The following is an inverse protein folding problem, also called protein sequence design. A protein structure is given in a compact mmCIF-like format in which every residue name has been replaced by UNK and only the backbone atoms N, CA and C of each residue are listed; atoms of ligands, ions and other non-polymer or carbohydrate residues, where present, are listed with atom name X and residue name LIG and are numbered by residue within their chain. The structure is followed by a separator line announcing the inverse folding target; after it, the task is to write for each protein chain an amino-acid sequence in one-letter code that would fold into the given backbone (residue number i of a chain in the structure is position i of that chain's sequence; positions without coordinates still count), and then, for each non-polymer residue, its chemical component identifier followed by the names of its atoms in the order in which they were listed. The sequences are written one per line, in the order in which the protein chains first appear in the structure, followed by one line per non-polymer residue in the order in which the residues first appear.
data_IF_677264493856
#
_entry.id   IF_677264493856
#
_cell.length_a   1.000
_cell.length_b   1.000
_cell.length_c   1.000
_cell.angle_alpha   90.00
_cell.angle_beta   90.00
_cell.angle_gamma   90.00
#
_symmetry.space_group_name_H-M   'P 1'
#
loop_
_entity.id
_entity.type
_entity.pdbx_description
1 polymer ?
#
# COMPACT_ATOMS: atom_id res chain seq x y z
N UNK A 1 -6.09 -26.70 7.25
CA UNK A 1 -5.60 -27.16 8.41
C UNK A 1 -6.55 -26.19 9.60
N UNK A 2 -7.03 -26.75 10.63
CA UNK A 2 -7.89 -25.93 11.18
C UNK A 2 -7.43 -24.81 11.49
N UNK A 3 -6.02 -24.36 12.59
CA UNK A 3 -5.48 -23.39 12.54
C UNK A 3 -5.74 -22.04 11.63
N UNK A 4 -6.03 -22.28 10.31
CA UNK A 4 -6.13 -21.27 9.30
C UNK A 4 -7.33 -21.05 9.73
N UNK A 5 -8.24 -22.19 9.71
CA UNK A 5 -10.07 -22.03 9.64
C UNK A 5 -9.92 -21.23 10.99
N UNK A 6 -9.32 -21.20 12.10
CA UNK A 6 -9.80 -20.33 13.33
C UNK A 6 -9.24 -19.07 13.42
N UNK A 7 -8.32 -18.60 12.31
CA UNK A 7 -7.86 -17.13 11.94
C UNK A 7 -6.40 -17.07 13.04
N UNK A 8 -5.91 -18.30 13.32
CA UNK A 8 -4.74 -18.12 13.91
C UNK A 8 -3.27 -17.67 13.30
N UNK A 9 -3.26 -17.59 11.78
CA UNK A 9 -2.73 -17.41 10.97
C UNK A 9 -3.02 -16.70 9.48
N UNK A 10 -2.28 -15.91 8.75
CA UNK A 10 -2.64 -15.60 7.26
C UNK A 10 -1.89 -16.20 6.38
N UNK A 11 -1.72 -16.93 5.32
CA UNK A 11 -0.61 -17.10 4.54
C UNK A 11 -0.16 -15.75 3.42
N UNK A 12 0.76 -15.63 3.98
CA UNK A 12 1.18 -13.96 3.13
C UNK A 12 2.03 -14.55 2.01
N UNK A 13 2.39 -13.17 1.02
CA UNK A 13 3.07 -13.87 -0.08
C UNK A 13 4.80 -12.91 0.89
N UNK A 14 5.98 -13.59 0.58
CA UNK A 14 7.32 -13.46 1.16
C UNK A 14 7.19 -11.56 1.20
N UNK A 15 6.93 -11.06 -0.19
CA UNK A 15 7.53 -9.92 -0.36
C UNK A 15 6.84 -8.70 -0.38
N UNK A 16 5.71 -9.25 0.25
CA UNK A 16 4.24 -8.13 0.84
C UNK A 16 4.49 -8.07 2.30
N UNK A 17 5.60 -8.63 2.63
CA UNK A 17 5.38 -8.78 4.17
C UNK A 17 6.64 -6.50 4.29
N UNK A 18 7.21 -7.00 3.26
CA UNK A 18 8.00 -5.85 2.83
C UNK A 18 7.29 -4.36 3.25
N UNK A 19 5.73 -4.48 3.18
CA UNK A 19 4.74 -3.24 3.79
C UNK A 19 4.38 -3.56 5.11
N UNK A 20 4.82 -4.26 6.32
CA UNK A 20 4.81 -4.29 7.17
C UNK A 20 5.74 -3.96 7.34
N UNK A 21 6.88 -4.16 7.27
CA UNK A 21 8.43 -3.62 7.28
C UNK A 21 8.54 -1.73 7.51
N UNK A 22 7.82 -1.05 6.56
CA UNK A 22 7.91 0.20 5.99
C UNK A 22 7.13 0.55 7.07
N UNK A 23 5.92 0.25 7.13
CA UNK A 23 4.42 0.50 8.19
C UNK A 23 5.09 0.48 9.71
N UNK A 24 5.70 -0.51 10.11
CA UNK A 24 6.32 -0.52 11.08
C UNK A 24 7.56 0.35 11.85
N UNK A 25 8.45 0.65 10.69
CA UNK A 25 9.32 1.66 10.58
C UNK A 25 9.21 2.77 10.93
N UNK A 26 7.69 3.33 10.15
CA UNK A 26 7.34 4.68 10.01
C UNK A 26 6.90 5.01 11.67
N UNK A 27 5.80 3.91 11.89
CA UNK A 27 5.22 4.19 12.91
C UNK A 27 6.27 4.56 14.06
N UNK A 28 7.56 3.25 14.56
CA UNK A 28 8.62 3.43 15.48
C UNK A 28 9.53 4.76 15.70
N UNK A 29 9.76 5.02 14.21
CA UNK A 29 10.40 6.19 14.07
C UNK A 29 9.77 7.44 13.79
N UNK A 30 8.70 7.74 13.01
CA UNK A 30 8.22 9.31 13.48
C UNK A 30 7.17 9.19 14.07
N UNK A 31 6.43 8.24 14.61
CA UNK A 31 5.68 8.56 15.97
C UNK A 31 5.86 7.82 17.34
N UNK A 32 7.46 8.03 17.82
CA UNK A 32 7.29 7.64 19.18
C UNK A 32 6.21 7.66 20.23
N UNK A 33 7.03 6.93 21.00
CA UNK A 33 5.71 6.29 22.22
C UNK A 33 4.18 5.53 22.28
N UNK A 34 4.89 5.24 20.83
CA UNK A 34 3.30 3.52 20.56
C UNK A 34 2.15 4.41 20.89
N UNK A 35 2.01 5.42 20.07
CA UNK A 35 0.53 5.96 20.57
C UNK A 35 -0.57 5.43 19.23
N UNK A 36 -1.73 5.74 19.20
CA UNK A 36 -2.56 4.57 18.07
C UNK A 36 -2.41 5.73 17.06
N UNK A 37 -2.37 5.03 15.95
CA UNK A 37 -2.50 5.80 14.40
C UNK A 37 -4.18 5.40 14.18
N UNK A 38 -3.72 6.09 12.81
CA UNK A 38 -4.93 6.18 11.38
C UNK A 38 -4.94 6.14 10.60
N UNK A 39 -4.52 4.75 9.72
CA UNK A 39 -4.17 3.65 8.73
C UNK A 39 -5.49 3.97 7.91
N UNK A 40 -5.13 4.00 6.90
CA UNK A 40 -5.75 4.02 5.20
C UNK A 40 -5.32 2.28 4.42
N UNK A 41 -6.03 1.76 4.24
CA UNK A 41 -5.45 0.41 2.74
C UNK A 41 -6.39 1.14 2.37
N UNK A 42 -6.14 1.89 0.82
CA UNK A 42 -7.36 2.20 0.10
C UNK A 42 -7.50 1.33 -1.11
N UNK A 43 -6.92 0.25 -1.45
CA UNK A 43 -7.19 -0.85 -2.24
C UNK A 43 -6.86 -2.20 -1.65
N UNK A 44 -7.49 -2.82 -0.26
CA UNK A 44 -6.92 -3.64 0.27
C UNK A 44 -7.06 -4.79 0.62
N UNK A 45 -8.19 -5.43 -1.07
CA UNK A 45 -8.55 -6.85 -1.18
C UNK A 45 -7.09 -7.96 -1.43
N UNK A 46 -6.97 -8.96 -1.14
CA UNK A 46 -7.89 -9.44 -0.27
C UNK A 46 -7.72 -9.24 0.87
N UNK A 47 -7.04 -8.50 1.61
CA UNK A 47 -6.60 -8.33 2.91
C UNK A 47 -4.95 -8.83 3.58
N UNK A 48 -4.29 -9.31 2.88
CA UNK A 48 -2.98 -9.88 3.24
C UNK A 48 -2.10 -8.82 4.12
N UNK A 49 -2.12 -7.70 2.82
CA UNK A 49 -1.43 -6.74 3.20
C UNK A 49 -1.88 -5.62 4.16
N UNK A 50 -3.44 -5.52 4.08
CA UNK A 50 -4.07 -4.77 5.58
C UNK A 50 -3.25 -5.89 6.50
N UNK A 51 -3.63 -6.87 7.25
CA UNK A 51 -3.71 -8.24 7.97
C UNK A 51 -1.92 -7.38 8.11
N UNK A 52 -1.18 -7.31 7.62
CA UNK A 52 0.47 -7.24 7.88
C UNK A 52 0.85 -5.84 8.72
N UNK A 53 -0.31 -4.53 8.04
CA UNK A 53 -0.15 -3.36 8.92
C UNK A 53 -0.69 -3.19 9.77
N UNK A 54 -1.89 -3.91 10.20
CA UNK A 54 -2.69 -4.56 11.46
C UNK A 54 -1.07 -4.88 12.59
N UNK A 55 -0.34 -5.81 12.15
CA UNK A 55 0.55 -6.74 13.11
C UNK A 55 1.66 -5.39 13.41
N UNK A 56 1.81 -4.31 12.88
CA UNK A 56 2.83 -3.62 12.72
C UNK A 56 2.31 -2.14 13.12
N UNK A 57 1.68 -1.82 13.19
CA UNK A 57 0.93 -0.83 14.10
C UNK A 57 1.04 -0.84 15.13
N UNK A 58 1.09 0.04 15.93
CA UNK A 58 0.64 0.28 17.90
C UNK A 58 -0.49 0.15 18.16
N UNK A 59 -0.62 -0.94 19.16
CA UNK A 59 -1.75 -1.25 19.50
C UNK A 59 -2.81 -0.09 19.76
N UNK A 60 -4.45 -0.37 19.65
CA UNK A 60 -5.27 0.37 19.63
C UNK A 60 -5.18 1.41 18.15
N UNK A 61 -4.37 0.97 17.35
CA UNK A 61 -4.16 2.17 15.99
C UNK A 61 -5.75 1.32 14.89
N UNK A 62 -6.11 2.87 14.51
CA UNK A 62 -7.76 2.45 13.38
C UNK A 62 -7.21 1.94 12.33
N UNK A 63 -7.65 0.86 11.85
CA UNK A 63 -7.68 0.70 10.12
C UNK A 63 -8.74 1.03 9.27
N UNK A 64 -8.68 1.68 8.78
CA UNK A 64 -10.22 1.46 7.74
C UNK A 64 -8.99 0.56 6.32
N UNK A 65 -9.99 -0.14 5.72
CA UNK A 65 -9.51 -0.94 4.59
C UNK A 65 -10.91 -0.50 3.57
N UNK A 66 -10.21 -0.33 2.34
CA UNK A 66 -11.19 0.31 1.05
C UNK A 66 -11.61 -0.87 0.03
N UNK A 67 -12.24 -1.05 -0.63
CA UNK A 67 -11.94 -1.87 -2.09
C UNK A 67 -13.09 -1.62 -2.89
N UNK A 68 -12.88 -1.13 -4.04
CA UNK A 68 -13.79 -0.59 -5.25
C UNK A 68 -14.89 -2.31 -5.79
N UNK A 69 -14.01 -3.36 -5.80
CA UNK A 69 -14.87 -4.37 -6.44
C UNK A 69 -15.31 -5.21 -5.50
N UNK A 70 -16.86 -5.36 -5.66
CA UNK A 70 -17.68 -5.97 -4.49
C UNK A 70 -17.48 -7.23 -3.96
N UNK A 71 -17.19 -8.31 -5.19
CA UNK A 71 -16.28 -9.79 -4.73
C UNK A 71 -15.46 -9.72 -3.92
N UNK A 72 -14.21 -9.26 -4.54
CA UNK A 72 -13.08 -8.93 -3.67
C UNK A 72 -13.18 -8.08 -1.99
N UNK A 73 -14.14 -7.23 -2.09
CA UNK A 73 -14.32 -6.78 -0.87
C UNK A 73 -15.55 -7.63 0.34
N UNK A 74 -15.62 -8.51 -0.31
CA UNK A 74 -16.89 -9.98 0.44
C UNK A 74 -15.38 -10.50 0.61
N UNK A 75 -14.21 -11.22 0.43
CA UNK A 75 -13.38 -11.90 0.95
C UNK A 75 -12.09 -10.65 1.69
N UNK A 76 -12.09 -9.71 1.48
CA UNK A 76 -11.56 -8.50 2.30
C UNK A 76 -12.02 -8.47 3.71
N UNK A 77 -13.46 -8.64 4.14
CA UNK A 77 -14.19 -8.73 5.11
C UNK A 77 -14.03 -10.20 5.73
N UNK A 78 -14.00 -11.09 4.92
CA UNK A 78 -14.11 -12.70 5.56
C UNK A 78 -12.60 -12.71 6.20
N UNK A 79 -11.60 -12.37 5.49
CA UNK A 79 -10.17 -12.71 6.18
C UNK A 79 -10.13 -11.88 7.45
N UNK A 80 -10.61 -10.20 7.18
CA UNK A 80 -10.47 -9.61 8.66
C UNK A 80 -11.37 -10.16 9.62
N UNK A 81 -12.58 -10.55 8.93
CA UNK A 81 -12.88 -11.16 10.60
C UNK A 81 -12.26 -12.23 11.36
N UNK A 82 -11.32 -13.22 10.10
CA UNK A 82 -11.08 -14.27 10.89
C UNK A 82 -9.52 -13.82 11.58
N UNK A 83 -8.85 -12.23 11.08
CA UNK A 83 -7.94 -11.88 11.45
C UNK A 83 -8.54 -11.15 13.63
N UNK A 84 -9.48 -10.61 13.59
CA UNK A 84 -10.22 -10.65 14.32
C UNK A 84 -9.67 -8.78 15.40
N UNK A 85 -8.91 -8.22 14.56
CA UNK A 85 -8.83 -7.06 15.15
C UNK A 85 -10.20 -6.06 15.36
N UNK A 86 -10.01 -5.27 16.05
CA UNK A 86 -11.72 -4.76 16.93
C UNK A 86 -11.35 -3.30 16.52
N UNK A 87 -10.22 -3.12 15.80
CA UNK A 87 -10.13 -1.59 15.39
C UNK A 87 -10.08 -1.47 14.34
N UNK A 88 -10.54 -2.15 13.30
CA UNK A 88 -10.66 -2.06 12.09
C UNK A 88 -12.46 -1.88 11.47
N UNK A 89 -12.52 -0.90 10.48
CA UNK A 89 -13.90 -0.89 9.67
C UNK A 89 -13.13 -1.13 7.87
N UNK A 90 -14.18 -1.51 7.19
CA UNK A 90 -14.32 -2.23 5.94
C UNK A 90 -14.79 -1.28 5.22
N UNK A 91 -14.66 -0.78 4.13
CA UNK A 91 -15.49 0.25 3.26
C UNK A 91 -15.53 -0.36 1.51
N UNK A 92 -16.59 -0.44 0.51
CA UNK A 92 -16.85 -0.53 -0.45
C UNK A 92 -17.19 0.34 -1.29
N UNK A 93 -16.50 0.89 -2.09
CA UNK A 93 -16.52 2.44 -2.49
C UNK A 93 -14.74 2.62 -3.00
N UNK A 94 -15.21 4.08 -4.31
CA UNK A 94 -14.48 4.56 -5.20
C UNK A 94 -13.35 5.68 -4.33
N UNK A 95 -12.57 5.51 -4.50
CA UNK A 95 -11.47 6.28 -3.70
C UNK A 95 -11.50 7.67 -3.73
N UNK A 96 -12.30 8.20 -4.71
CA UNK A 96 -12.79 9.88 -5.01
C UNK A 96 -13.45 10.02 -3.49
N UNK A 97 -14.53 9.45 -2.78
CA UNK A 97 -14.97 8.95 -1.69
C UNK A 97 -14.09 9.30 -0.50
N UNK A 98 -12.72 9.17 -0.51
CA UNK A 98 -11.67 9.30 0.51
C UNK A 98 -11.18 11.46 0.44
N UNK A 99 -11.39 12.01 -0.41
CA UNK A 99 -11.85 13.24 -0.43
C UNK A 99 -12.59 14.06 0.56
N UNK A 100 -13.59 13.48 0.75
CA UNK A 100 -14.03 13.62 1.83
C UNK A 100 -13.77 13.68 3.61
N UNK A 101 -12.54 13.31 3.75
CA UNK A 101 -12.19 12.84 4.93
C UNK A 101 -10.68 13.71 5.32
N UNK A 102 -11.12 14.88 5.11
CA UNK A 102 -9.48 15.40 5.34
C UNK A 102 -8.42 15.47 6.49
N UNK A 103 -7.23 15.20 6.44
CA UNK A 103 -6.30 15.07 7.18
C UNK A 103 -6.85 13.87 8.17
N UNK A 104 -7.38 12.82 7.94
CA UNK A 104 -8.18 11.75 9.01
C UNK A 104 -6.60 10.91 9.52
N UNK A 105 -5.99 10.39 7.97
CA UNK A 105 -4.82 9.09 8.58
C UNK A 105 -3.36 9.71 8.67
N UNK A 106 -2.63 9.24 9.86
CA UNK A 106 -1.17 9.42 9.87
C UNK A 106 -0.64 8.38 8.51
N UNK A 107 -1.07 7.31 8.33
CA UNK A 107 -0.19 6.33 7.09
C UNK A 107 -1.41 5.89 6.15
N UNK A 108 -1.07 6.36 4.84
CA UNK A 108 -2.19 5.50 3.83
C UNK A 108 -1.24 4.62 3.10
N UNK A 109 -1.63 3.51 2.88
CA UNK A 109 -0.82 2.39 1.83
C UNK A 109 -2.18 2.41 0.17
N UNK A 110 -1.41 2.60 -0.54
CA UNK A 110 -2.12 2.61 -1.61
C UNK A 110 -1.65 1.00 -2.12
N UNK A 111 -1.83 0.02 -2.43
CA UNK A 111 -1.50 -1.48 -2.89
C UNK A 111 -2.15 -1.37 -5.03
N UNK A 112 -1.42 -0.77 -4.98
CA UNK A 112 -2.32 -0.13 -6.49
C UNK A 112 -2.48 -1.26 -7.53
N UNK A 113 -3.80 -1.33 -8.25
CA UNK A 113 -4.03 -2.29 -9.45
C UNK A 113 -3.16 -1.95 -10.47
N UNK A 114 -2.45 -2.89 -10.95
CA UNK A 114 -1.32 -2.91 -11.86
C UNK A 114 -1.27 -3.17 -13.34
N UNK A 115 -0.11 -3.50 -14.20
CA UNK A 115 0.11 -4.32 -15.30
C UNK A 115 0.24 -5.75 -14.75
N UNK A 116 0.78 -6.30 -13.46
CA UNK A 116 0.16 -7.39 -13.12
C UNK A 116 2.26 -8.19 -13.48
N UNK A 117 2.55 -7.59 -13.96
CA UNK A 117 3.82 -8.46 -14.78
C UNK A 117 4.55 -9.21 -13.41
N UNK A 118 4.36 -9.18 -11.96
CA UNK A 118 4.44 -10.60 -10.74
C UNK A 118 4.26 -11.27 -10.86
N UNK A 119 2.47 -11.28 -11.56
CA UNK A 119 1.31 -12.34 -11.34
C UNK A 119 1.39 -13.12 -12.70
N UNK A 120 2.68 -12.79 -14.32
CA UNK A 120 2.90 -13.85 -15.08
C UNK A 120 3.21 -15.18 -14.68
N UNK A 121 3.72 -15.21 -13.54
CA UNK A 121 4.14 -16.63 -13.47
C UNK A 121 2.96 -17.62 -12.96
N UNK A 122 2.15 -16.97 -12.08
CA UNK A 122 0.80 -17.68 -11.62
C UNK A 122 -0.12 -18.16 -12.56
N UNK A 123 -0.61 -16.99 -12.94
CA UNK A 123 -1.21 -16.70 -14.00
C UNK A 123 -1.35 -16.07 -15.62
N UNK A 124 -1.21 -17.16 -16.22
CA UNK A 124 -1.58 -17.17 -17.99
C UNK A 124 -2.08 -15.95 -18.60
N UNK A 125 -3.53 -15.47 -17.62
CA UNK A 125 -4.33 -14.64 -18.34
C UNK A 125 -3.63 -13.28 -18.08
N UNK A 126 -2.26 -13.29 -17.18
CA UNK A 126 -2.02 -12.04 -17.12
C UNK A 126 -1.13 -11.46 -18.07
N UNK A 127 -0.01 -12.64 -18.87
CA UNK A 127 0.00 -12.12 -20.10
C UNK A 127 -0.19 -12.39 -21.24
N UNK A 128 -1.38 -12.62 -21.10
CA UNK A 128 -2.44 -12.41 -22.45
C UNK A 128 -2.70 -10.63 -22.17
N UNK A 129 -3.16 -10.01 -21.33
CA UNK A 129 -3.65 -9.02 -21.18
C UNK A 129 -2.70 -8.05 -20.99
N UNK A 130 -1.35 -8.32 -20.71
CA UNK A 130 -0.25 -6.99 -20.74
C UNK A 130 0.15 -6.67 -22.43
N UNK A 131 -0.18 -5.51 -22.08
CA UNK A 131 0.66 -4.86 -23.56
C UNK A 131 0.78 -3.21 -23.00
N UNK A 132 1.62 -2.40 -23.66
CA UNK A 132 2.14 -1.00 -23.16
C UNK A 132 1.09 -0.26 -23.09
N UNK A 133 0.04 -0.24 -23.70
CA UNK A 133 -1.31 0.27 -23.22
C UNK A 133 -1.70 0.18 -22.23
N UNK A 134 -1.85 -1.12 -21.82
CA UNK A 134 -2.47 -1.43 -20.31
C UNK A 134 -1.65 -0.91 -18.95
N UNK A 135 -0.08 -0.75 -19.44
CA UNK A 135 0.83 -0.12 -18.75
C UNK A 135 0.08 1.41 -17.98
N UNK A 136 -0.19 2.06 -19.41
CA UNK A 136 -0.33 3.91 -19.39
C UNK A 136 -1.54 3.68 -18.46
N UNK A 137 -2.75 2.47 -19.05
CA UNK A 137 -3.93 2.89 -18.47
C UNK A 137 -4.00 2.73 -16.99
N UNK A 138 -3.08 1.50 -16.48
CA UNK A 138 -2.67 1.39 -14.96
C UNK A 138 -1.79 2.56 -14.33
N UNK A 139 -0.78 3.34 -14.57
CA UNK A 139 -0.29 4.25 -14.71
C UNK A 139 -1.10 5.24 -14.25
N UNK A 140 -2.07 5.80 -15.18
CA UNK A 140 -3.47 6.84 -15.26
C UNK A 140 -4.13 6.49 -13.90
N UNK A 141 -4.46 5.73 -13.72
CA UNK A 141 -5.35 4.70 -12.75
C UNK A 141 -5.17 5.20 -11.19
N UNK A 142 -3.43 4.59 -11.42
CA UNK A 142 -2.77 4.55 -9.80
C UNK A 142 -2.54 6.46 -9.49
N UNK A 143 -2.22 7.29 -10.50
CA UNK A 143 -2.55 8.73 -10.10
C UNK A 143 -3.59 8.93 -9.72
N UNK A 144 -4.61 8.99 -10.22
CA UNK A 144 -6.19 9.08 -10.07
C UNK A 144 -6.15 8.35 -8.59
N UNK A 145 -6.33 7.50 -8.18
CA UNK A 145 -6.44 6.92 -6.84
C UNK A 145 -5.16 7.51 -5.74
N UNK A 146 -3.94 7.83 -6.29
CA UNK A 146 -3.20 9.15 -5.08
C UNK A 146 -3.82 9.94 -5.14
N UNK A 147 -4.44 10.71 -6.01
CA UNK A 147 -4.69 12.21 -5.91
C UNK A 147 -6.20 12.13 -5.03
N UNK A 148 -6.82 11.12 -5.09
CA UNK A 148 -7.99 11.50 -4.58
C UNK A 148 -7.96 10.87 -2.99
N UNK A 149 -6.91 9.77 -2.47
CA UNK A 149 -6.22 9.62 -1.22
C UNK A 149 -5.81 11.10 -0.52
N UNK A 150 -4.71 11.78 -1.51
CA UNK A 150 -3.91 12.55 -1.30
C UNK A 150 -4.45 13.30 -0.06
N UNK A 151 -5.77 14.06 0.03
CA UNK A 151 -6.59 15.25 1.39
C UNK A 151 -6.81 14.20 2.03
N UNK A 152 -6.67 13.15 2.49
CA UNK A 152 -7.21 12.33 3.62
C UNK A 152 -5.67 11.99 4.58
N UNK A 153 -4.88 11.77 3.99
CA UNK A 153 -3.71 12.28 4.42
C UNK A 153 -3.20 13.35 5.22
N UNK A 154 -2.94 13.11 6.47
CA UNK A 154 -2.74 14.69 7.37
C UNK A 154 -1.42 15.44 6.95
N UNK A 155 -0.97 16.80 7.55
CA UNK A 155 0.29 17.13 6.72
C UNK A 155 1.49 16.38 7.79
N UNK A 156 2.16 16.03 7.12
CA UNK A 156 4.14 15.53 7.89
C UNK A 156 3.38 13.93 7.74
N UNK A 157 2.09 13.17 7.15
CA UNK A 157 1.62 11.98 7.50
C UNK A 157 2.26 11.10 6.36
N UNK A 158 2.41 9.77 6.04
CA UNK A 158 3.29 9.15 5.44
C UNK A 158 2.14 8.16 4.12
N UNK A 159 2.47 8.62 2.59
CA UNK A 159 1.82 7.16 1.82
C UNK A 159 2.88 6.57 1.55
N UNK A 160 2.47 5.09 1.58
CA UNK A 160 3.24 3.84 1.57
C UNK A 160 2.39 3.75 -0.17
N UNK A 161 3.12 3.43 -1.06
CA UNK A 161 3.01 2.72 -2.55
C UNK A 161 3.46 1.47 -2.88
N UNK A 162 2.95 0.61 -3.18
CA UNK A 162 3.19 -0.52 -4.42
C UNK A 162 2.14 -1.09 -4.90
N UNK A 163 3.45 -1.80 -5.83
CA UNK A 163 2.59 -2.82 -7.10
C UNK A 163 3.19 -4.03 -7.18
N UNK A 164 2.55 -5.04 -8.11
CA UNK A 164 3.22 -6.56 -8.06
C UNK A 164 3.74 -6.25 -9.50
N UNK A 165 4.38 -5.08 -10.37
CA UNK A 165 4.77 -4.97 -11.61
C UNK A 165 6.44 -4.15 -11.18
N UNK A 166 7.20 -4.36 -12.52
CA UNK A 166 8.27 -3.97 -12.47
C UNK A 166 8.44 -3.17 -13.62
N UNK A 167 7.73 -2.70 -14.09
CA UNK A 167 8.21 -1.20 -15.34
C UNK A 167 7.92 0.01 -14.23
N UNK A 168 8.61 0.64 -14.93
CA UNK A 168 9.17 2.01 -14.47
C UNK A 168 8.09 3.46 -14.43
N UNK A 169 6.98 3.19 -15.58
CA UNK A 169 6.07 3.69 -15.94
C UNK A 169 5.10 3.76 -14.38
N UNK A 170 4.74 2.91 -13.89
CA UNK A 170 3.62 2.45 -12.91
C UNK A 170 4.61 2.61 -11.82
N UNK A 171 5.99 2.18 -11.22
CA UNK A 171 6.67 2.62 -10.33
C UNK A 171 7.41 3.83 -10.15
N UNK A 172 8.72 4.00 -10.66
CA UNK A 172 9.47 4.96 -10.13
C UNK A 172 9.19 6.33 -10.54
N UNK A 173 8.50 6.38 -12.00
CA UNK A 173 7.56 7.75 -12.34
C UNK A 173 6.87 8.11 -11.59
N UNK A 174 5.97 6.91 -11.01
CA UNK A 174 4.93 7.52 -10.13
C UNK A 174 4.93 8.15 -8.87
N UNK A 175 6.53 7.58 -7.89
CA UNK A 175 6.84 7.89 -7.12
C UNK A 175 7.32 9.37 -7.70
N UNK A 176 7.82 9.70 -8.45
CA UNK A 176 8.68 11.42 -9.03
C UNK A 176 7.53 11.70 -9.19
N UNK A 177 6.41 11.34 -9.67
CA UNK A 177 5.11 12.20 -9.96
C UNK A 177 4.43 12.94 -8.64
N UNK A 178 4.53 11.68 -7.62
CA UNK A 178 3.78 12.27 -6.46
C UNK A 178 4.45 13.31 -5.53
N UNK A 179 6.08 13.12 -6.25
CA UNK A 179 7.17 14.25 -5.25
C UNK A 179 6.70 15.30 -5.75
N UNK A 180 6.75 15.52 -7.31
CA UNK A 180 6.27 16.68 -7.94
C UNK A 180 5.05 17.63 -8.19
N UNK A 181 3.74 16.76 -7.97
CA UNK A 181 2.41 17.21 -7.94
C UNK A 181 2.46 17.43 -6.49
N UNK A 182 2.24 17.05 -5.55
CA UNK A 182 2.43 17.25 -4.39
C UNK A 182 3.33 17.84 -3.10
N UNK A 183 4.72 18.18 -3.74
CA UNK A 183 5.66 17.95 -2.69
C UNK A 183 6.00 17.60 -1.98
N UNK A 184 5.86 16.47 -1.56
CA UNK A 184 6.22 15.31 -1.02
C UNK A 184 8.19 14.50 -1.60
N UNK A 185 8.25 14.20 -0.02
CA UNK A 185 9.78 13.78 0.16
C UNK A 185 9.29 12.34 -0.12
N UNK A 186 10.54 11.44 -0.51
CA UNK A 186 10.58 9.96 -0.26
C UNK A 186 11.50 9.98 0.89
N UNK A 187 10.95 8.73 1.51
CA UNK A 187 12.01 8.25 2.72
C UNK A 187 12.67 6.86 2.32
N UNK A 188 13.76 6.89 3.17
CA UNK A 188 14.39 5.26 2.98
C UNK A 188 13.74 4.16 3.89
N UNK A 189 13.93 3.27 3.92
CA UNK A 189 13.63 2.45 5.07
C UNK A 189 14.48 1.36 5.20
N UNK A 190 15.11 1.48 6.55
CA UNK A 190 16.62 0.75 7.02
C UNK A 190 16.01 -0.74 6.74
N UNK A 191 14.95 -0.67 7.26
CA UNK A 191 14.31 -2.33 7.13
C UNK A 191 14.40 -3.02 6.13
N UNK A 192 14.84 -2.41 5.11
CA UNK A 192 14.20 -2.98 3.41
C UNK A 192 15.82 -2.50 2.95
N UNK A 193 16.60 -1.67 3.26
CA UNK A 193 17.89 -1.26 2.51
C UNK A 193 18.80 -3.03 3.02
N UNK A 194 18.62 -3.10 4.25
CA UNK A 194 19.83 -5.05 4.83
C UNK A 194 19.43 -5.58 4.06
N UNK A 195 17.85 -6.22 3.40
CA UNK A 195 17.30 -7.49 3.13
C UNK A 195 17.82 -7.83 1.54
N UNK A 196 18.41 -9.12 1.83
CA UNK A 196 19.30 -10.05 0.93
C UNK A 196 18.35 -10.08 -0.30
N UNK A 197 18.76 -9.44 -2.00
CA UNK A 197 18.17 -9.49 -2.88
C UNK A 197 17.17 -7.91 -3.82
N UNK A 198 16.85 -7.55 -2.11
CA UNK A 198 16.07 -6.61 -2.81
C UNK A 198 16.86 -5.33 -3.68
N UNK A 199 16.64 -5.00 -4.70
CA UNK A 199 17.11 -4.09 -5.22
C UNK A 199 16.63 -2.53 -5.19
N UNK A 200 17.43 -2.16 -4.99
CA UNK A 200 17.28 -0.07 -4.88
C UNK A 200 17.94 0.32 -6.21
N UNK A 201 17.05 0.83 -6.97
CA UNK A 201 17.80 1.80 -7.74
C UNK A 201 17.92 3.27 -7.77
N UNK A 202 16.53 3.55 -7.05
CA UNK A 202 16.53 4.78 -6.85
C UNK A 202 16.17 4.86 -5.36
N UNK A 203 17.05 6.24 -4.31
CA UNK A 203 16.12 6.72 -3.09
C UNK A 203 15.20 6.24 -2.44
N UNK A 204 14.48 5.31 -1.66
CA UNK A 204 13.70 4.63 -1.27
C UNK A 204 12.51 4.42 -2.06
N UNK A 205 13.40 3.65 -3.21
CA UNK A 205 12.07 2.61 -3.77
C UNK A 205 12.78 1.52 -3.86
N UNK A 206 11.98 0.45 -3.77
CA UNK A 206 12.91 -1.12 -3.69
C UNK A 206 11.78 -2.32 -4.49
N UNK A 207 12.70 -2.68 -5.03
CA UNK A 207 11.98 -3.94 -5.87
C UNK A 207 12.14 -5.62 -5.03
N UNK A 208 11.52 -6.44 -5.16
CA UNK A 208 11.10 -7.36 -4.62
C UNK A 208 11.28 -7.98 -5.74
N UNK A 209 12.53 -8.74 -6.54
CA UNK A 209 12.24 -9.27 -8.15
C UNK A 209 12.74 -11.07 -7.64
N UNK A 210 11.13 -11.85 -8.32
CA UNK A 210 11.55 -13.22 -8.55
C UNK A 210 12.83 -13.89 -9.02
N UNK A 211 13.88 -14.49 -8.24
CA UNK A 211 14.98 -15.30 -8.49
C UNK A 211 15.80 -14.60 -7.46
N UNK A 212 15.38 -12.89 -7.15
CA UNK A 212 16.11 -12.88 -6.19
C UNK A 212 16.18 -13.22 -4.87
N UNK A 213 14.32 -12.89 -4.62
CA UNK A 213 13.79 -13.04 -3.19
C UNK A 213 12.71 -13.72 -3.14
N UNK A 214 12.39 -14.71 -1.82
CA UNK A 214 11.41 -15.90 -2.37
C UNK A 214 10.10 -14.59 -2.15
N UNK A 215 9.43 -15.14 -3.00
CA UNK A 215 8.22 -14.07 -3.50
C UNK A 215 7.67 -13.61 -4.76
N UNK A 216 6.79 -13.17 -5.12
CA UNK A 216 5.76 -13.68 -6.45
C UNK A 216 6.17 -11.86 -7.04
N UNK A 217 7.09 -10.95 -6.58
CA UNK A 217 7.49 -9.56 -6.70
C UNK A 217 6.72 -8.45 -6.24
N UNK A 218 7.38 -7.56 -5.87
CA UNK A 218 7.43 -6.71 -5.44
C UNK A 218 7.40 -5.07 -5.91
N UNK A 219 6.91 -4.23 -6.26
CA UNK A 219 7.40 -2.21 -5.64
C UNK A 219 7.11 -2.09 -4.68
N UNK A 220 8.01 -1.56 -3.73
CA UNK A 220 7.38 -0.74 -2.61
C UNK A 220 7.91 0.99 -2.52
N UNK A 221 7.34 1.88 -2.16
CA UNK A 221 8.49 3.04 -1.42
C UNK A 221 7.24 4.12 -0.65
N UNK A 222 7.57 4.81 0.20
CA UNK A 222 7.01 5.51 0.38
C UNK A 222 7.79 7.13 0.50
N UNK A 223 6.18 7.76 0.71
CA UNK A 223 6.78 9.19 0.58
C UNK A 223 5.97 9.81 1.93
N UNK A 224 6.65 11.26 2.31
CA UNK A 224 5.90 12.09 2.99
C UNK A 224 5.19 13.24 2.82
N UNK A 225 4.32 13.47 3.59
CA UNK A 225 3.44 14.17 3.24
C UNK A 225 4.29 15.92 3.64
N UNK A 226 4.17 17.04 3.02
CA UNK A 226 5.08 18.59 4.01
C UNK A 226 4.03 18.22 5.17
N UNK A 227 4.64 19.07 6.30
CA UNK A 227 3.94 19.57 7.12
C UNK A 227 2.90 20.75 7.31
N UNK A 228 3.42 21.46 6.17
CA UNK A 228 2.74 23.03 6.00
C UNK A 228 2.45 23.34 4.47
N UNK A 229 1.55 21.54 3.99
CA UNK A 229 0.54 21.85 3.22
C UNK A 229 -0.64 22.33 2.89
N UNK A 230 -1.20 23.81 2.69
CA UNK A 230 -2.54 23.84 2.21
C UNK A 230 -3.00 22.94 1.64
N UNK A 231 -4.49 22.10 2.26
CA UNK A 231 -5.28 21.96 1.46
C UNK A 231 -5.58 22.44 0.12
N UNK A 232 -5.14 22.12 -0.62
CA UNK A 232 -5.67 22.78 -2.21
C UNK A 232 -7.50 22.15 -2.14
N UNK A 233 -7.59 23.44 -1.36
CA UNK A 233 -9.60 23.06 -1.72
C UNK A 233 -9.63 23.27 -3.51
N UNK A 234 -9.70 22.06 -3.84
CA UNK A 234 -10.84 22.30 -5.03
C UNK A 234 -12.11 23.14 -5.10
N UNK A 235 -11.74 23.98 -5.86
CA UNK A 235 -12.41 25.29 -6.33
C UNK A 235 -13.67 24.36 -7.74
#
# INVERSE_FOLDING_TARGET
DPAWHAGLYYVQDASSMALSAIVGEIASRYYPGGKPLAYLDACAAPGGKTIAAIDALPPGSFVAANEFDRRRAEILVENLMKHGSPDTAVSRGDTAAMRRLPAMFDIIAVDAPCSGEGMMRKEPEAIAQWSPRLIDECAALQREIIANVWPALRPGGFLVYSTCTFNRAENEANLAWIEREFGASRIECEALAGVGGVVSLEKGAYRFLPGFVDGEGLFVGAVRKPCDSPDRATT
#
